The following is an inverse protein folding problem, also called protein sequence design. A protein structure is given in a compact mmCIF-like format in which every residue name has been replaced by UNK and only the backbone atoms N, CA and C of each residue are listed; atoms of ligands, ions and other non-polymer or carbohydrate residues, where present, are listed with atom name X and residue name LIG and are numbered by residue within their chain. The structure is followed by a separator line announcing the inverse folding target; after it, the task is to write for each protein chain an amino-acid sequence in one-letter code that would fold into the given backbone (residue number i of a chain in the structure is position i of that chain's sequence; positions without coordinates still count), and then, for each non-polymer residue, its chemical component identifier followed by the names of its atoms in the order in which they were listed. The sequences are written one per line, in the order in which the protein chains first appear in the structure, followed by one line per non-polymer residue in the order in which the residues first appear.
data_IF_233815938601
#
_entry.id   IF_233815938601
#
_cell.length_a   1.000
_cell.length_b   1.000
_cell.length_c   1.000
_cell.angle_alpha   90.00
_cell.angle_beta   90.00
_cell.angle_gamma   90.00
#
_symmetry.space_group_name_H-M   'P 1'
#
loop_
_entity.id
_entity.type
_entity.pdbx_description
1 polymer ?
#
# COMPACT_ATOMS: atom_id res chain seq x y z
N UNK A 1 14.59 -27.49 -6.60
CA UNK A 1 15.53 -26.01 -6.00
C UNK A 1 14.73 -24.57 -6.28
N UNK A 2 13.72 -24.82 -7.84
CA UNK A 2 12.72 -23.82 -7.99
C UNK A 2 11.93 -23.94 -6.72
N UNK A 3 11.28 -25.01 -6.48
CA UNK A 3 9.95 -24.90 -5.74
C UNK A 3 10.35 -24.50 -3.72
N UNK A 4 11.65 -24.52 -4.08
CA UNK A 4 12.44 -24.80 -2.12
C UNK A 4 12.31 -23.08 -2.41
N UNK A 5 13.20 -22.63 -3.22
CA UNK A 5 13.28 -21.29 -3.42
C UNK A 5 11.72 -20.47 -3.45
N UNK A 6 11.38 -21.01 -4.18
CA UNK A 6 9.58 -20.49 -3.86
C UNK A 6 8.76 -20.49 -2.41
N UNK A 7 9.20 -21.85 -1.65
CA UNK A 7 8.46 -21.81 -0.47
C UNK A 7 9.22 -21.15 0.63
N UNK A 8 10.71 -20.93 0.64
CA UNK A 8 11.56 -19.48 1.08
C UNK A 8 10.73 -18.54 1.09
N UNK A 9 11.02 -18.16 -0.55
CA UNK A 9 10.27 -17.05 -0.35
C UNK A 9 9.11 -16.16 0.32
N UNK A 10 8.05 -17.07 0.06
CA UNK A 10 6.75 -17.58 0.69
C UNK A 10 6.47 -16.94 2.13
N UNK A 11 7.60 -17.70 2.47
CA UNK A 11 7.40 -17.45 4.42
C UNK A 11 8.31 -16.58 4.60
N UNK A 12 9.34 -15.76 3.97
CA UNK A 12 10.17 -14.71 4.04
C UNK A 12 8.80 -13.49 3.73
N UNK A 13 7.75 -13.19 2.64
CA UNK A 13 7.01 -12.43 2.61
C UNK A 13 5.84 -12.48 3.49
N UNK A 14 5.45 -13.74 3.87
CA UNK A 14 4.42 -14.12 5.06
C UNK A 14 5.04 -13.17 6.17
N UNK A 15 6.45 -13.59 6.54
CA UNK A 15 6.68 -13.27 7.77
C UNK A 15 7.41 -11.73 8.14
N UNK A 16 8.35 -11.29 6.99
CA UNK A 16 8.17 -10.26 6.40
C UNK A 16 7.34 -9.11 6.42
N UNK A 17 6.11 -9.29 5.67
CA UNK A 17 4.84 -8.24 6.02
C UNK A 17 4.35 -8.29 7.39
N UNK A 18 4.18 -9.24 8.41
CA UNK A 18 4.55 -9.44 9.73
C UNK A 18 5.01 -8.46 10.63
N UNK A 19 6.58 -8.77 10.52
CA UNK A 19 7.52 -7.78 11.05
C UNK A 19 7.67 -5.87 10.40
N UNK A 20 6.89 -5.95 9.47
CA UNK A 20 7.06 -4.61 8.78
C UNK A 20 6.02 -3.96 9.27
N UNK A 21 4.59 -4.24 9.27
CA UNK A 21 3.67 -3.78 9.84
C UNK A 21 3.56 -3.67 11.46
N UNK A 22 4.00 -4.51 12.10
CA UNK A 22 4.45 -4.54 13.51
C UNK A 22 5.54 -3.22 13.72
N UNK A 23 6.50 -2.84 13.23
CA UNK A 23 7.97 -2.56 13.57
C UNK A 23 7.11 -1.04 13.20
N UNK A 24 6.26 -0.81 11.97
CA UNK A 24 5.38 0.56 11.32
C UNK A 24 4.24 1.01 12.46
N UNK A 25 4.04 0.04 12.99
CA UNK A 25 2.86 0.40 13.75
C UNK A 25 3.35 0.78 15.39
N UNK A 26 4.55 -0.34 15.99
CA UNK A 26 5.03 0.50 17.02
C UNK A 26 5.64 1.68 16.57
N UNK A 27 6.43 1.98 15.72
CA UNK A 27 7.03 3.58 15.12
C UNK A 27 6.04 4.88 15.56
N UNK A 28 4.84 4.62 14.49
CA UNK A 28 3.79 5.15 14.71
C UNK A 28 3.58 5.84 15.92
N UNK A 29 3.60 4.62 16.92
CA UNK A 29 3.29 5.44 18.74
C UNK A 29 4.49 5.38 19.26
N UNK A 30 5.38 5.68 18.84
CA UNK A 30 6.31 6.30 19.78
C UNK A 30 6.78 7.76 19.12
N UNK A 31 6.36 8.27 17.84
CA UNK A 31 6.40 9.36 17.30
C UNK A 31 4.67 10.11 18.25
N UNK A 32 3.92 9.57 18.18
CA UNK A 32 2.49 9.56 18.43
C UNK A 32 1.68 10.10 17.37
N UNK A 33 1.64 9.26 16.26
CA UNK A 33 1.46 9.53 15.25
C UNK A 33 -0.12 7.83 15.42
N UNK A 34 -0.93 8.72 14.94
CA UNK A 34 -2.38 7.62 14.83
C UNK A 34 -1.69 6.67 13.84
N UNK A 35 -1.49 4.99 14.40
CA UNK A 35 -1.33 3.92 13.81
C UNK A 35 -2.23 3.36 12.39
N UNK A 36 -2.81 4.06 11.95
CA UNK A 36 -4.19 4.67 11.01
C UNK A 36 -3.22 5.18 10.21
N UNK A 37 -2.78 6.47 9.79
CA UNK A 37 -1.62 7.08 9.34
C UNK A 37 -0.58 6.38 8.54
N UNK A 38 0.16 5.55 9.36
CA UNK A 38 1.35 4.90 9.17
C UNK A 38 0.70 3.64 8.44
N UNK A 39 -0.80 2.76 8.48
CA UNK A 39 -0.96 2.20 8.05
C UNK A 39 -1.63 2.13 6.52
N UNK A 40 -2.09 3.51 6.42
CA UNK A 40 -2.28 3.86 4.98
C UNK A 40 -1.11 5.08 4.35
N UNK A 41 -0.16 5.27 5.07
CA UNK A 41 1.05 5.33 4.01
C UNK A 41 2.15 4.98 3.58
N UNK A 42 2.82 4.57 4.75
CA UNK A 42 4.02 3.88 5.24
C UNK A 42 3.83 2.20 4.99
N UNK A 43 2.66 1.55 5.42
CA UNK A 43 2.50 -0.01 4.38
C UNK A 43 2.18 -0.04 3.56
N UNK A 44 1.39 0.84 3.22
CA UNK A 44 0.99 0.67 2.02
C UNK A 44 1.99 0.78 0.67
N UNK A 45 2.83 2.20 0.99
CA UNK A 45 3.63 2.33 -0.10
C UNK A 45 4.56 0.91 -0.08
N UNK A 46 4.94 0.69 0.88
CA UNK A 46 5.97 -0.47 1.23
C UNK A 46 5.81 -1.71 0.75
N UNK A 47 3.84 -2.45 0.81
CA UNK A 47 3.34 -3.02 0.09
C UNK A 47 3.44 -3.22 -1.70
N UNK A 48 3.49 -1.36 -1.94
CA UNK A 48 3.11 -1.57 -3.02
C UNK A 48 4.59 -1.47 -4.15
N UNK A 49 5.36 -1.34 -3.21
CA UNK A 49 6.73 -0.87 -4.15
C UNK A 49 7.44 -1.89 -4.97
N UNK A 50 7.30 -2.98 -4.74
CA UNK A 50 7.58 -4.50 -5.86
C UNK A 50 7.19 -3.85 -7.21
N UNK A 51 5.52 -3.70 -6.87
CA UNK A 51 4.58 -3.69 -8.43
C UNK A 51 5.02 -2.30 -8.72
N UNK A 52 5.28 -1.13 -7.93
CA UNK A 52 6.04 0.10 -8.78
C UNK A 52 6.97 -0.30 -9.32
N UNK A 53 8.11 -0.88 -8.21
CA UNK A 53 9.45 -1.15 -9.21
C UNK A 53 9.35 -2.31 -10.65
N UNK A 54 8.26 -2.56 -10.54
CA UNK A 54 8.05 -3.87 -11.77
C UNK A 54 7.17 -3.02 -13.05
N UNK A 55 6.55 -1.74 -12.49
CA UNK A 55 6.04 -1.29 -13.45
C UNK A 55 6.42 0.01 -14.14
N UNK A 56 7.51 0.32 -12.98
CA UNK A 56 8.79 1.35 -13.88
C UNK A 56 9.75 0.63 -14.75
N UNK A 57 10.06 -0.11 -14.19
CA UNK A 57 11.01 -0.99 -15.30
C UNK A 57 10.34 -1.43 -16.73
N UNK A 58 9.60 -1.65 -16.54
CA UNK A 58 8.67 -1.89 -17.90
C UNK A 58 8.58 -0.73 -18.89
N UNK A 59 7.84 0.41 -17.74
CA UNK A 59 7.67 1.67 -18.50
C UNK A 59 8.80 2.15 -19.50
N UNK A 60 10.15 2.04 -18.41
CA UNK A 60 11.72 2.31 -18.60
C UNK A 60 12.06 1.56 -19.77
N UNK A 61 11.93 0.77 -20.39
CA UNK A 61 12.07 -0.16 -21.19
C UNK A 61 10.85 -0.40 -22.41
N UNK A 62 10.31 0.89 -22.42
CA UNK A 62 8.90 0.88 -23.47
C UNK A 62 7.97 0.02 -23.81
N UNK A 63 7.82 -0.60 -22.36
CA UNK A 63 7.02 -1.52 -22.31
C UNK A 63 5.53 -1.58 -21.63
N UNK A 64 4.95 -0.36 -21.85
CA UNK A 64 4.02 1.08 -21.54
C UNK A 64 2.45 -0.91 -20.96
N UNK A 65 2.33 -0.93 -21.92
CA UNK A 65 1.14 -2.21 -21.68
C UNK A 65 1.49 -3.09 -20.05
N UNK A 66 2.23 -3.65 -20.05
CA UNK A 66 2.74 -4.33 -18.82
C UNK A 66 2.64 -3.69 -17.77
N UNK A 67 3.26 -2.12 -17.91
CA UNK A 67 3.09 -1.23 -16.94
C UNK A 67 1.76 -0.73 -16.12
N UNK A 68 0.64 -0.75 -17.52
CA UNK A 68 -0.52 -0.70 -17.14
C UNK A 68 -1.18 -1.86 -16.63
N UNK A 69 -0.81 -2.28 -16.85
CA UNK A 69 -1.92 -3.76 -16.69
C UNK A 69 -1.15 -4.71 -15.35
N UNK A 70 -0.11 -4.27 -15.13
CA UNK A 70 0.41 -4.33 -13.69
C UNK A 70 -0.52 -3.56 -12.22
N UNK A 71 -0.16 -2.22 -12.86
CA UNK A 71 -0.97 -1.06 -11.63
C UNK A 71 -2.39 -1.53 -11.90
N UNK A 72 -3.29 -1.61 -12.86
CA UNK A 72 -4.83 -2.29 -13.06
C UNK A 72 -5.07 -3.41 -12.42
N UNK A 73 -4.02 -4.36 -12.69
CA UNK A 73 -4.11 -5.95 -12.36
C UNK A 73 -4.31 -5.86 -10.99
N UNK A 74 -3.08 -5.26 -10.34
CA UNK A 74 -2.91 -5.30 -9.39
C UNK A 74 -3.97 -4.83 -8.19
N UNK A 75 -4.32 -3.54 -8.13
CA UNK A 75 -5.79 -2.69 -7.78
C UNK A 75 -6.92 -3.96 -7.97
N UNK A 76 -7.35 -4.69 -9.18
CA UNK A 76 -8.43 -5.39 -9.17
C UNK A 76 -8.33 -6.34 -8.37
N UNK A 77 -7.17 -7.23 -8.22
CA UNK A 77 -6.61 -8.25 -7.05
C UNK A 77 -6.68 -8.00 -5.64
N UNK A 78 -6.26 -6.58 -5.14
CA UNK A 78 -6.36 -6.20 -4.05
C UNK A 78 -7.74 -6.32 -3.48
N UNK A 79 -8.58 -5.12 -4.25
CA UNK A 79 -10.02 -4.80 -4.50
C UNK A 79 -10.88 -6.42 -3.68
N UNK A 80 -10.69 -7.23 -5.05
CA UNK A 80 -11.90 -8.29 -5.40
C UNK A 80 -11.32 -9.62 -4.48
N UNK A 81 -10.12 -10.10 -4.71
CA UNK A 81 -9.67 -11.25 -4.70
C UNK A 81 -8.73 -11.02 -2.71
N UNK A 82 -7.86 -10.26 -2.43
CA UNK A 82 -7.83 -9.66 -1.07
C UNK A 82 -8.60 -9.35 -0.42
N UNK A 83 -9.38 -8.29 -0.56
CA UNK A 83 -10.14 -7.81 0.59
C UNK A 83 -11.62 -9.05 0.78
N UNK A 84 -11.78 -9.47 -0.66
CA UNK A 84 -12.93 -10.43 -0.28
C UNK A 84 -12.72 -11.71 0.38
N UNK A 85 -11.57 -12.02 0.17
CA UNK A 85 -10.58 -13.37 0.99
C UNK A 85 -10.82 -12.46 2.71
N UNK A 86 -10.39 -11.56 2.85
CA UNK A 86 -10.40 -11.18 4.29
C UNK A 86 -11.83 -11.15 4.97
N UNK A 87 -13.02 -10.62 4.25
CA UNK A 87 -14.01 -10.41 4.43
C UNK A 87 -14.63 -11.70 4.36
N UNK A 88 -14.47 -12.90 4.13
CA UNK A 88 -14.70 -14.37 4.15
C UNK A 88 -14.49 -14.87 5.98
N UNK A 89 -13.40 -14.73 5.78
CA UNK A 89 -12.29 -15.42 7.07
C UNK A 89 -12.54 -14.71 8.27
N UNK A 90 -12.75 -12.98 8.24
CA UNK A 90 -12.12 -12.25 9.23
C UNK A 90 -14.05 -11.67 9.33
N UNK A 91 -14.57 -11.12 9.98
CA UNK A 91 -15.63 -10.10 10.15
C UNK A 91 -15.12 -9.13 10.62
N UNK A 92 -14.38 -8.29 10.30
CA UNK A 92 -13.85 -7.22 10.45
C UNK A 92 -14.84 -5.98 10.61
N UNK A 93 -14.86 -4.80 11.70
CA UNK A 93 -15.95 -3.86 11.59
C UNK A 93 -15.18 -2.62 11.00
N UNK A 94 -15.67 -2.25 9.61
CA UNK A 94 -14.91 -1.37 8.61
C UNK A 94 -15.48 0.32 9.42
N UNK A 95 -14.36 1.19 9.49
CA UNK A 95 -14.67 2.54 9.90
C UNK A 95 -15.80 3.00 8.77
N UNK A 96 -16.74 3.18 8.56
CA UNK A 96 -17.79 4.14 7.81
C UNK A 96 -17.40 4.73 7.36
N UNK A 97 -16.90 6.11 8.00
CA UNK A 97 -16.42 7.38 7.78
C UNK A 97 -15.32 7.42 6.83
N UNK A 98 -14.45 6.16 7.06
CA UNK A 98 -13.19 6.32 6.50
C UNK A 98 -13.80 5.08 4.98
N UNK A 99 -14.64 4.49 4.70
CA UNK A 99 -14.94 3.56 3.75
C UNK A 99 -15.93 4.93 2.62
N UNK A 100 -16.82 5.73 3.38
CA UNK A 100 -17.60 7.01 2.51
C UNK A 100 -16.50 8.00 2.17
N UNK A 101 -15.37 8.10 2.88
CA UNK A 101 -14.77 9.36 2.27
C UNK A 101 -13.54 8.71 0.98
N UNK A 102 -12.70 7.09 1.10
CA UNK A 102 -12.19 7.15 0.75
C UNK A 102 -12.64 6.19 -0.92
N UNK A 103 -13.77 5.45 -0.25
CA UNK A 103 -14.00 4.78 -1.64
C UNK A 103 -14.61 5.32 -2.58
N UNK A 104 -15.62 6.66 -2.33
CA UNK A 104 -15.93 7.18 -3.60
C UNK A 104 -14.77 7.98 -4.57
N UNK A 105 -13.88 8.54 -3.78
CA UNK A 105 -12.66 8.92 -4.31
C UNK A 105 -11.74 7.85 -5.54
N UNK A 106 -11.62 6.87 -4.49
CA UNK A 106 -10.80 5.94 -5.65
C UNK A 106 -11.96 5.40 -6.86
N UNK A 107 -13.48 5.14 -6.97
CA UNK A 107 -14.38 5.05 -8.09
C UNK A 107 -13.93 6.42 -8.98
N UNK A 108 -13.61 7.40 -8.85
CA UNK A 108 -13.33 8.70 -9.39
C UNK A 108 -12.12 8.85 -10.04
N UNK A 109 -10.82 8.10 -9.46
CA UNK A 109 -9.48 7.89 -9.62
C UNK A 109 -9.59 7.16 -10.50
N UNK A 110 -10.06 5.89 -10.41
CA UNK A 110 -9.93 4.71 -11.73
C UNK A 110 -10.72 4.97 -12.74
N UNK A 111 -12.07 5.92 -12.53
CA UNK A 111 -12.74 6.65 -13.69
C UNK A 111 -11.76 7.43 -14.68
N UNK A 112 -11.00 8.06 -13.69
CA UNK A 112 -10.32 9.23 -14.51
C UNK A 112 -8.89 8.28 -15.38
N UNK A 113 -8.23 7.32 -14.81
CA UNK A 113 -7.32 6.35 -15.18
C UNK A 113 -7.85 5.75 -16.27
N UNK A 114 -9.05 5.50 -16.34
CA UNK A 114 -10.08 4.94 -17.39
C UNK A 114 -10.25 6.05 -18.57
N UNK A 115 -10.07 6.76 -18.33
CA UNK A 115 -10.27 7.81 -19.36
C UNK A 115 -9.43 8.37 -20.11
N UNK A 116 -8.09 8.48 -19.21
CA UNK A 116 -6.88 8.86 -19.55
C UNK A 116 -6.17 7.58 -20.58
N UNK A 117 -6.67 6.51 -20.16
CA UNK A 117 -6.25 5.20 -21.23
C UNK A 117 -6.70 5.01 -22.70
N UNK A 118 -7.77 5.55 -22.54
CA UNK A 118 -8.97 5.51 -23.87
C UNK A 118 -8.24 5.37 -25.19
N UNK A 119 -7.40 6.06 -25.39
CA UNK A 119 -6.24 6.53 -26.32
C UNK A 119 -4.87 5.00 -26.79
N UNK A 120 -4.99 4.02 -25.45
CA UNK A 120 -4.30 3.21 -25.10
C UNK A 120 -2.84 3.60 -24.70
N UNK A 121 -2.53 4.86 -24.66
CA UNK A 121 -1.54 5.52 -24.10
C UNK A 121 -1.88 6.57 -22.71
N UNK A 122 -0.49 6.59 -22.30
CA UNK A 122 -0.68 7.15 -21.22
C UNK A 122 0.85 8.29 -21.55
N UNK A 123 0.59 9.47 -21.36
CA UNK A 123 1.28 10.52 -21.35
C UNK A 123 2.05 10.86 -20.36
N UNK A 124 2.82 11.44 -20.11
CA UNK A 124 3.85 11.93 -19.54
C UNK A 124 2.80 13.60 -18.62
N UNK A 125 1.75 13.93 -19.33
CA UNK A 125 0.85 15.21 -18.45
C UNK A 125 0.14 13.94 -17.77
N UNK A 126 -0.44 13.32 -18.00
CA UNK A 126 -1.40 12.43 -17.42
C UNK A 126 -0.43 11.91 -16.23
N UNK A 127 0.25 11.12 -16.67
CA UNK A 127 1.19 10.32 -15.21
C UNK A 127 1.29 11.68 -14.55
N UNK A 128 2.22 13.02 -14.70
CA UNK A 128 2.22 13.88 -13.55
C UNK A 128 1.02 14.07 -12.89
N UNK A 129 -0.40 14.27 -13.14
CA UNK A 129 -1.87 14.97 -12.93
C UNK A 129 -1.94 13.87 -12.12
N UNK A 130 -2.01 12.52 -12.32
CA UNK A 130 -2.27 11.51 -11.17
C UNK A 130 -1.11 11.33 -10.34
N UNK A 131 0.09 11.84 -9.75
CA UNK A 131 1.30 11.61 -8.95
C UNK A 131 0.79 13.27 -8.15
N UNK A 132 0.87 14.40 -8.59
CA UNK A 132 0.27 15.58 -8.20
C UNK A 132 -1.35 15.17 -7.37
N UNK A 133 -1.99 14.27 -7.99
CA UNK A 133 -3.14 13.67 -7.07
C UNK A 133 -2.92 13.16 -5.92
N UNK A 134 -1.91 12.04 -6.64
CA UNK A 134 -1.50 11.07 -4.89
C UNK A 134 -0.76 11.72 -3.98
N UNK A 135 0.14 12.94 -4.35
CA UNK A 135 0.79 13.87 -2.83
C UNK A 135 -0.30 14.61 -2.43
N UNK A 136 -1.32 15.28 -3.23
CA UNK A 136 -2.19 15.74 -2.66
C UNK A 136 -3.37 14.94 -1.47
N UNK A 137 -3.66 13.85 -2.11
CA UNK A 137 -4.57 13.09 -1.44
C UNK A 137 -3.99 12.72 0.00
N UNK A 138 -2.14 12.15 -0.28
CA UNK A 138 -1.95 11.79 0.99
C UNK A 138 -1.48 12.92 2.29
N UNK A 139 -1.45 13.95 1.62
CA UNK A 139 -1.29 15.28 2.36
C UNK A 139 -2.88 15.81 2.87
N UNK A 140 -3.55 15.41 2.35
CA UNK A 140 -5.13 15.76 2.80
C UNK A 140 -5.41 14.51 4.09
N UNK A 141 -4.87 13.35 3.77
CA UNK A 141 -5.04 12.20 4.74
C UNK A 141 -4.13 12.79 6.02
N UNK A 142 -3.13 12.71 5.94
CA UNK A 142 -2.35 13.39 7.13
C UNK A 142 -2.90 14.25 8.06
N UNK A 143 -3.53 15.42 7.11
CA UNK A 143 -3.86 16.25 7.99
C UNK A 143 -5.32 16.10 8.38
N UNK A 144 -6.24 15.55 8.17
CA UNK A 144 -7.47 14.79 8.56
C UNK A 144 -6.86 13.86 9.39
N UNK A 145 -5.92 12.84 9.25
CA UNK A 145 -5.89 12.00 10.86
C UNK A 145 -5.25 12.85 11.93
N UNK A 146 -4.72 13.81 11.64
CA UNK A 146 -3.47 14.34 12.64
C UNK A 146 -4.76 15.66 13.15
N UNK A 147 -5.75 16.06 12.79
CA UNK A 147 -7.43 16.59 13.53
C UNK A 147 -7.71 15.59 14.36
N UNK A 148 -8.08 14.42 13.99
CA UNK A 148 -8.77 13.44 13.91
C UNK A 148 -7.86 12.51 14.93
N UNK A 149 -7.14 12.68 16.38
CA UNK A 149 -6.50 12.20 16.91
C UNK A 149 -7.28 11.32 17.82
N UNK A 150 -8.07 10.05 17.07
CA UNK A 150 -8.23 9.06 18.13
C UNK A 150 -7.19 8.40 18.72
N UNK A 151 -6.92 8.08 19.94
CA UNK A 151 -5.83 7.31 20.04
C UNK A 151 -5.85 6.01 20.11
N UNK A 152 -5.23 5.50 18.79
CA UNK A 152 -5.04 3.98 18.14
C UNK A 152 -4.96 3.38 19.70
N UNK A 153 -5.51 1.86 19.46
CA UNK A 153 -5.30 0.58 20.16
C UNK A 153 -3.92 0.46 21.11
N UNK A 154 -4.24 -0.35 21.80
CA UNK A 154 -2.67 -1.07 22.55
C UNK A 154 -2.03 -2.23 21.57
N UNK A 155 -1.25 -1.42 20.86
CA UNK A 155 -0.30 -2.59 20.37
C UNK A 155 1.08 -2.41 21.09
N UNK A 156 1.46 -3.38 20.92
CA UNK A 156 2.87 -3.59 21.52
C UNK A 156 4.02 -2.71 21.31
N UNK A 157 4.54 -1.92 22.00
CA UNK A 157 5.42 -0.44 22.13
C UNK A 157 6.93 -2.00 22.01
N UNK A 158 6.91 -1.63 21.23
CA UNK A 158 8.92 -2.37 20.97
C UNK A 158 9.87 -1.21 20.92
N UNK A 159 10.59 -1.58 21.56
CA UNK A 159 11.78 -0.05 21.84
C UNK A 159 12.04 0.69 20.22
N UNK A 160 12.17 2.01 20.15
CA UNK A 160 12.79 2.44 19.02
C UNK A 160 13.57 1.31 17.74
N UNK A 161 14.69 1.15 18.41
CA UNK A 161 15.39 0.27 18.10
C UNK A 161 15.45 -0.84 17.15
N UNK A 162 14.49 -1.45 18.40
CA UNK A 162 13.52 -2.58 17.48
C UNK A 162 12.84 -2.57 16.32
N UNK A 163 11.93 -1.40 16.47
CA UNK A 163 10.87 -1.20 15.77
C UNK A 163 11.63 -0.81 14.19
N UNK A 164 12.88 0.09 14.50
CA UNK A 164 13.45 0.11 12.95
C UNK A 164 14.14 -1.15 12.45
N UNK A 165 14.57 -1.56 13.29
CA UNK A 165 14.80 -2.96 13.01
C UNK A 165 13.80 -4.00 12.09
N UNK A 166 12.72 -4.06 12.83
CA UNK A 166 11.71 -4.97 12.52
C UNK A 166 10.98 -4.24 11.06
N UNK A 167 10.80 -2.79 11.17
CA UNK A 167 10.23 -2.40 9.64
C UNK A 167 11.87 -2.54 8.46
N UNK A 168 12.66 -2.20 8.59
CA UNK A 168 14.20 -2.24 7.64
C UNK A 168 14.05 -4.20 7.47
N UNK A 169 14.15 -4.70 8.33
CA UNK A 169 14.27 -6.12 8.16
C UNK A 169 12.77 -6.70 7.34
N UNK A 170 11.79 -6.68 7.81
CA UNK A 170 10.51 -6.67 7.10
C UNK A 170 10.53 -6.91 5.72
N UNK A 171 10.41 -4.95 5.88
CA UNK A 171 10.31 -4.69 3.93
C UNK A 171 11.68 -5.00 3.28
N UNK A 172 12.77 -5.58 3.36
CA UNK A 172 13.69 -6.46 2.80
C UNK A 172 13.37 -7.50 2.73
N UNK A 173 12.80 -8.35 3.70
CA UNK A 173 11.93 -9.74 3.76
C UNK A 173 11.04 -9.49 2.43
N UNK A 174 10.39 -8.37 2.42
CA UNK A 174 8.76 -8.11 1.52
C UNK A 174 9.64 -8.14 0.38
N UNK A 175 10.60 -7.50 0.12
CA UNK A 175 11.45 -6.62 -1.43
C UNK A 175 12.17 -8.50 -2.37
N UNK A 176 12.72 -9.55 -1.25
CA UNK A 176 13.28 -10.31 -1.38
C UNK A 176 12.81 -11.65 -1.23
N UNK A 177 11.66 -12.15 -0.44
CA UNK A 177 10.91 -13.17 -0.45
C UNK A 177 10.02 -13.30 -2.18
#
# INVERSE_FOLDING_TARGET
MEYLLLLVGFVLLVKGADFFVEGSSSLAKIMKVPSVIIGLTIVAMGTSAPEASVSINAALTGNNDIAISNVVGSNIFNGLVVVGICAFLASFKTNLDILKRDMPLNIVITMILCFMFMDGKLSRIEGLILLAGMAAYIVSMIYSALKNRETGEDCKVLSLPKSIVFMAGGLVAVIFG
#
